data_IF_920252505048
#
_entry.id   IF_920252505048
#
_cell.length_a   1.000
_cell.length_b   1.000
_cell.length_c   1.000
_cell.angle_alpha   90.00
_cell.angle_beta   90.00
_cell.angle_gamma   90.00
#
_symmetry.space_group_name_H-M   'P 1'
#
loop_
_entity.id
_entity.type
_entity.pdbx_description
1 polymer ?
#
# COMPACT_ATOMS: atom_id res chain seq x y z
N UNK A 1 -47.33 13.14 52.75
CA UNK A 1 -48.82 12.93 53.58
C UNK A 1 -50.12 13.72 53.05
N UNK A 2 -50.81 12.71 53.18
CA UNK A 2 -52.09 13.36 52.56
C UNK A 2 -51.89 14.80 52.70
N UNK A 3 -52.86 15.63 51.71
CA UNK A 3 -54.55 15.71 51.47
C UNK A 3 -54.95 16.42 50.52
N UNK A 4 -55.56 16.41 50.00
CA UNK A 4 -56.63 17.32 48.68
C UNK A 4 -57.32 18.21 49.40
N UNK A 5 -57.57 18.93 48.89
CA UNK A 5 -59.03 19.62 48.74
C UNK A 5 -59.60 20.68 47.60
N UNK A 6 -60.33 19.56 46.66
CA UNK A 6 -61.53 20.97 45.92
C UNK A 6 -62.03 22.12 46.38
N UNK A 7 -62.46 22.97 46.09
CA UNK A 7 -64.06 23.73 46.30
C UNK A 7 -64.07 24.79 45.13
N UNK A 8 -65.09 24.29 44.67
CA UNK A 8 -65.51 25.18 43.81
C UNK A 8 -66.21 26.59 43.55
N UNK A 9 -66.45 27.42 42.96
CA UNK A 9 -67.14 28.45 42.27
C UNK A 9 -67.86 28.27 41.06
N UNK A 10 -68.69 27.91 40.44
CA UNK A 10 -69.72 27.69 39.03
C UNK A 10 -70.76 29.45 39.71
N UNK A 11 -70.42 30.18 38.42
CA UNK A 11 -71.77 30.70 38.55
C UNK A 11 -70.99 31.44 37.20
N UNK A 12 -72.18 31.22 36.31
CA UNK A 12 -72.28 31.72 34.94
C UNK A 12 -73.10 32.77 34.90
N UNK A 13 -73.60 33.67 34.17
CA UNK A 13 -74.42 33.44 32.85
C UNK A 13 -74.22 35.10 32.06
N UNK A 14 -73.45 35.25 30.87
CA UNK A 14 -74.23 36.14 30.03
C UNK A 14 -73.62 36.05 28.68
N UNK A 15 -74.51 35.76 27.51
CA UNK A 15 -74.47 35.65 26.40
C UNK A 15 -73.70 36.77 25.59
N UNK A 16 -72.88 37.02 24.32
CA UNK A 16 -72.07 37.73 23.16
C UNK A 16 -72.33 37.01 22.14
N UNK A 17 -73.27 37.00 21.37
CA UNK A 17 -72.62 35.88 19.83
C UNK A 17 -71.48 37.28 18.85
N UNK A 18 -70.39 36.93 19.05
CA UNK A 18 -69.51 37.78 17.79
C UNK A 18 -68.64 36.12 17.23
N UNK A 19 -69.23 35.67 16.19
CA UNK A 19 -68.76 34.95 14.98
C UNK A 19 -67.10 34.57 15.24
N UNK A 20 -66.94 33.29 15.69
CA UNK A 20 -65.43 32.63 15.44
C UNK A 20 -65.95 31.80 13.92
N UNK A 21 -65.22 31.86 13.31
CA UNK A 21 -65.14 31.42 12.13
C UNK A 21 -64.36 30.31 12.54
N UNK A 22 -64.69 28.57 12.11
CA UNK A 22 -64.55 27.70 12.06
C UNK A 22 -63.59 27.71 11.17
N UNK A 23 -61.81 27.85 10.99
CA UNK A 23 -61.34 27.58 10.20
C UNK A 23 -61.29 26.39 10.01
N UNK A 24 -61.52 25.75 8.75
CA UNK A 24 -61.73 24.75 8.47
C UNK A 24 -60.12 24.10 8.15
N UNK A 25 -59.63 23.42 8.88
CA UNK A 25 -58.10 23.00 8.67
C UNK A 25 -57.82 22.59 7.02
N UNK A 26 -57.36 23.43 6.57
CA UNK A 26 -57.10 23.45 5.06
C UNK A 26 -56.09 21.90 5.06
N UNK A 27 -56.93 20.80 3.94
CA UNK A 27 -56.84 19.64 4.02
C UNK A 27 -55.14 19.89 3.10
N UNK A 28 -53.69 19.36 3.63
CA UNK A 28 -53.20 19.74 2.91
C UNK A 28 -52.79 18.46 2.20
N UNK A 29 -53.50 17.76 1.86
CA UNK A 29 -53.53 16.43 1.23
C UNK A 29 -54.42 16.21 0.33
N UNK A 30 -54.24 16.75 -1.21
CA UNK A 30 -55.14 17.10 -2.19
C UNK A 30 -54.89 16.03 -3.57
N UNK A 31 -55.87 15.38 -3.66
CA UNK A 31 -55.58 14.72 -5.20
C UNK A 31 -55.11 13.01 -4.78
N UNK A 32 -54.84 12.37 -5.81
CA UNK A 32 -54.69 10.43 -4.94
C UNK A 32 -53.24 10.92 -5.17
N UNK A 33 -52.68 9.74 -3.71
CA UNK A 33 -52.11 9.65 -3.25
C UNK A 33 -50.65 9.35 -4.50
N UNK A 34 -49.37 9.44 -4.13
CA UNK A 34 -48.19 9.09 -4.95
C UNK A 34 -47.13 8.94 -4.50
N UNK A 35 -46.59 8.29 -4.55
CA UNK A 35 -44.74 7.79 -3.72
C UNK A 35 -43.95 7.21 -4.59
N UNK A 36 -43.12 8.43 -5.15
CA UNK A 36 -41.67 8.19 -6.36
C UNK A 36 -40.54 8.28 -5.99
N UNK A 37 -39.34 7.63 -6.33
CA UNK A 37 -38.11 8.05 -6.14
C UNK A 37 -37.82 8.46 -7.41
N UNK A 38 -37.03 9.70 -7.70
CA UNK A 38 -36.44 10.30 -8.86
C UNK A 38 -35.09 9.34 -9.55
N UNK A 39 -35.76 9.34 -11.01
CA UNK A 39 -34.72 8.47 -11.46
C UNK A 39 -34.89 7.19 -11.49
N UNK A 40 -36.14 6.49 -11.17
CA UNK A 40 -36.18 5.06 -11.22
C UNK A 40 -35.14 4.26 -10.27
N UNK A 41 -34.72 4.88 -8.68
CA UNK A 41 -33.79 4.33 -8.29
C UNK A 41 -34.78 3.00 -7.43
N UNK A 42 -35.55 2.28 -7.73
CA UNK A 42 -36.01 1.29 -6.48
C UNK A 42 -35.17 0.16 -6.14
N UNK A 43 -33.98 -0.22 -6.79
CA UNK A 43 -33.20 -1.03 -6.30
C UNK A 43 -31.88 -0.16 -6.45
N UNK A 44 -30.56 -0.30 -5.70
CA UNK A 44 -29.20 0.40 -5.81
C UNK A 44 -28.50 -1.07 -5.47
N UNK A 45 -27.10 -0.83 -6.17
CA UNK A 45 -26.49 -1.79 -6.16
C UNK A 45 -25.09 -0.81 -5.53
N UNK A 46 -24.89 -1.26 -4.56
CA UNK A 46 -23.63 -1.08 -3.27
C UNK A 46 -22.39 -1.95 -3.29
N UNK A 47 -20.99 -1.16 -3.73
CA UNK A 47 -19.55 -1.92 -3.57
C UNK A 47 -19.37 -2.98 -1.71
N UNK A 48 -18.90 -3.46 -1.92
CA UNK A 48 -17.90 -4.50 -0.98
C UNK A 48 -17.76 -3.14 0.27
N UNK A 49 -17.04 -2.26 0.19
CA UNK A 49 -16.71 -1.43 0.71
C UNK A 49 -17.95 0.09 1.61
N UNK A 50 -19.47 -0.54 1.11
CA UNK A 50 -20.52 0.20 1.20
C UNK A 50 -20.25 1.59 0.85
N UNK A 51 -21.05 2.31 1.61
CA UNK A 51 -21.28 3.70 1.41
C UNK A 51 -20.82 4.49 2.66
N UNK A 52 -19.83 5.39 3.35
CA UNK A 52 -19.33 6.03 4.45
C UNK A 52 -20.37 7.38 4.52
N UNK A 53 -20.82 7.31 5.50
CA UNK A 53 -21.57 8.31 5.78
C UNK A 53 -21.40 9.76 5.89
N UNK A 54 -19.99 9.80 6.29
CA UNK A 54 -19.85 11.40 5.33
C UNK A 54 -20.21 11.66 3.97
N UNK A 55 -20.38 10.52 2.88
CA UNK A 55 -19.94 10.32 1.71
C UNK A 55 -21.78 9.92 1.42
N UNK A 56 -22.94 9.97 2.23
CA UNK A 56 -24.03 9.25 2.48
C UNK A 56 -24.74 9.33 0.76
N UNK A 57 -25.42 8.39 0.72
CA UNK A 57 -26.21 8.99 -0.70
C UNK A 57 -27.85 9.46 -0.63
N UNK A 58 -27.61 10.27 -1.51
CA UNK A 58 -29.23 11.48 -1.31
C UNK A 58 -29.66 10.27 -2.46
N UNK A 59 -31.06 10.38 -1.46
CA UNK A 59 -32.58 9.79 -2.60
C UNK A 59 -33.45 10.83 -2.63
N UNK A 60 -34.21 11.49 -3.80
CA UNK A 60 -35.15 12.12 -3.81
C UNK A 60 -36.44 11.38 -3.70
N UNK A 61 -37.12 11.38 -3.17
CA UNK A 61 -38.72 11.14 -2.46
C UNK A 61 -39.46 12.17 -3.43
N UNK A 62 -40.23 11.65 -4.09
CA UNK A 62 -41.27 12.64 -4.59
C UNK A 62 -43.18 12.33 -4.21
N UNK A 63 -43.84 13.15 -3.52
CA UNK A 63 -45.11 12.70 -2.73
C UNK A 63 -46.08 13.73 -2.38
N UNK A 64 -47.51 13.54 -2.14
CA UNK A 64 -48.04 14.70 -1.80
C UNK A 64 -49.05 14.18 -0.29
N UNK A 65 -47.94 13.79 0.32
CA UNK A 65 -48.19 12.82 1.37
C UNK A 65 -47.23 13.01 2.73
N UNK A 66 -47.01 12.66 4.26
CA UNK A 66 -46.28 12.68 4.73
C UNK A 66 -45.69 10.98 4.45
N UNK A 67 -44.32 10.97 4.94
CA UNK A 67 -43.46 9.69 4.75
C UNK A 67 -42.97 9.38 5.83
N UNK A 68 -42.14 7.97 6.46
CA UNK A 68 -41.41 7.69 7.55
C UNK A 68 -40.93 6.50 6.49
N UNK A 69 -39.32 6.56 6.90
CA UNK A 69 -38.38 5.49 7.26
C UNK A 69 -38.69 4.46 7.85
N UNK A 70 -38.38 3.05 7.58
CA UNK A 70 -38.39 2.63 8.18
C UNK A 70 -37.26 1.10 8.02
N UNK A 71 -36.35 0.59 8.48
CA UNK A 71 -35.29 -0.13 8.10
C UNK A 71 -36.17 -1.62 8.69
N UNK A 72 -35.88 -2.41 8.67
CA UNK A 72 -35.76 -3.86 9.56
C UNK A 72 -34.76 -4.14 10.62
N UNK A 73 -34.88 -4.82 11.59
CA UNK A 73 -33.77 -4.89 12.95
C UNK A 73 -32.51 -5.49 12.24
N UNK A 74 -32.87 -5.99 11.35
CA UNK A 74 -31.70 -7.06 10.31
C UNK A 74 -30.87 -5.93 9.93
N UNK A 75 -31.70 -4.99 8.83
CA UNK A 75 -30.92 -4.50 8.10
C UNK A 75 -30.12 -3.29 8.41
N UNK A 76 -31.24 -3.09 9.67
CA UNK A 76 -30.33 -1.69 10.41
C UNK A 76 -29.33 -1.26 11.27
N UNK A 77 -28.77 -2.59 11.00
CA UNK A 77 -27.31 -3.29 11.29
C UNK A 77 -25.80 -2.75 10.71
N UNK A 78 -26.79 -2.17 9.38
CA UNK A 78 -25.47 -2.61 7.90
C UNK A 78 -26.24 -1.57 7.29
N UNK A 79 -27.17 -1.32 7.06
CA UNK A 79 -28.31 -0.56 6.45
C UNK A 79 -28.67 0.93 7.42
N UNK A 80 -28.46 2.06 6.87
CA UNK A 80 -28.22 3.62 7.85
C UNK A 80 -29.13 4.38 7.17
N UNK A 81 -30.26 5.37 7.80
CA UNK A 81 -31.01 6.33 7.01
C UNK A 81 -30.62 7.65 7.87
N UNK A 82 -30.66 8.77 6.94
CA UNK A 82 -30.60 9.99 7.97
C UNK A 82 -31.60 10.66 6.75
N UNK A 83 -32.52 11.62 8.04
CA UNK A 83 -33.58 12.35 7.61
C UNK A 83 -34.98 10.88 7.56
N UNK A 84 -35.00 10.82 8.34
CA UNK A 84 -36.29 9.20 8.43
C UNK A 84 -37.90 10.03 8.23
N UNK A 85 -38.40 11.25 8.06
CA UNK A 85 -39.52 11.65 7.66
C UNK A 85 -39.79 12.63 7.09
N UNK A 86 -40.65 12.87 6.48
CA UNK A 86 -40.41 14.22 5.35
C UNK A 86 -42.21 14.70 4.79
N UNK A 87 -42.78 15.89 4.71
CA UNK A 87 -44.01 16.02 3.91
C UNK A 87 -43.67 16.41 2.59
N UNK A 88 -44.67 16.40 1.93
CA UNK A 88 -44.39 16.17 0.65
C UNK A 88 -43.36 15.67 -0.18
N UNK A 89 -42.94 16.34 -0.89
CA UNK A 89 -41.46 15.99 -1.72
C UNK A 89 -40.12 16.40 -0.67
N UNK A 90 -39.34 15.28 -0.79
CA UNK A 90 -38.02 15.31 -0.08
C UNK A 90 -36.99 14.56 -0.20
N UNK A 91 -35.43 14.74 0.24
CA UNK A 91 -34.30 14.00 0.61
C UNK A 91 -34.19 13.30 1.43
N UNK A 92 -34.04 12.00 1.24
CA UNK A 92 -33.42 11.22 2.96
C UNK A 92 -31.77 10.76 2.15
N UNK A 93 -31.27 10.74 2.84
CA UNK A 93 -30.10 10.03 2.88
C UNK A 93 -29.84 8.39 3.52
N UNK A 94 -28.63 7.60 2.34
CA UNK A 94 -28.34 6.45 3.36
C UNK A 94 -27.16 6.62 3.60
N UNK A 95 -26.34 5.34 3.85
CA UNK A 95 -25.05 4.79 4.26
C UNK A 95 -24.85 3.30 4.03
N UNK A 96 -24.28 2.68 3.69
CA UNK A 96 -23.85 1.51 3.98
C UNK A 96 -22.87 0.91 4.67
N UNK A 97 -22.67 0.07 5.58
CA UNK A 97 -21.80 -0.65 6.08
C UNK A 97 -20.53 -1.63 5.20
N UNK A 98 -19.37 -1.52 5.41
CA UNK A 98 -18.98 -2.58 4.55
C UNK A 98 -19.32 -4.22 4.91
N UNK A 99 -19.46 -5.20 3.54
CA UNK A 99 -19.76 -6.30 3.72
C UNK A 99 -18.64 -7.15 4.03
N UNK A 100 -18.39 -7.93 5.25
CA UNK A 100 -17.10 -8.61 5.48
C UNK A 100 -17.82 -10.03 5.26
N UNK A 101 -18.58 -10.34 4.56
CA UNK A 101 -18.95 -11.70 4.70
C UNK A 101 -18.92 -12.41 2.48
N UNK A 102 -18.68 -13.37 2.68
CA UNK A 102 -18.51 -13.86 0.98
C UNK A 102 -19.79 -13.93 0.53
N UNK A 103 -21.31 -14.23 1.33
CA UNK A 103 -22.14 -14.05 0.43
C UNK A 103 -22.84 -12.47 0.44
N UNK A 104 -23.44 -12.06 -0.84
CA UNK A 104 -24.31 -11.24 -1.14
C UNK A 104 -25.36 -10.90 -0.14
N UNK A 105 -25.67 -9.91 0.28
CA UNK A 105 -26.54 -9.32 1.47
C UNK A 105 -27.57 -8.06 0.63
N UNK A 106 -28.94 -8.12 1.13
CA UNK A 106 -29.59 -7.25 0.55
C UNK A 106 -30.55 -6.81 1.80
N UNK A 107 -31.13 -5.36 1.46
CA UNK A 107 -32.05 -5.04 2.73
C UNK A 107 -32.75 -3.94 2.37
N UNK A 108 -33.85 -3.66 3.13
CA UNK A 108 -35.11 -2.42 2.58
C UNK A 108 -35.35 -1.15 3.56
N UNK A 109 -35.07 0.01 2.54
CA UNK A 109 -35.64 0.91 3.34
C UNK A 109 -36.94 1.16 3.26
N UNK A 110 -38.00 0.99 3.63
CA UNK A 110 -39.22 1.13 3.54
C UNK A 110 -39.86 2.17 3.85
N UNK A 111 -40.62 2.98 3.59
CA UNK A 111 -41.50 4.00 3.28
C UNK A 111 -42.57 3.51 3.87
N UNK A 112 -43.46 4.11 5.03
CA UNK A 112 -44.25 4.34 5.57
C UNK A 112 -45.53 5.76 5.52
N UNK A 113 -46.35 5.61 5.20
CA UNK A 113 -47.56 6.81 5.32
C UNK A 113 -48.87 6.09 5.79
N UNK A 114 -49.53 6.89 6.87
CA UNK A 114 -50.22 6.67 7.61
C UNK A 114 -50.44 5.41 7.91
N UNK A 115 -49.20 4.54 8.72
CA UNK A 115 -48.83 3.24 8.93
C UNK A 115 -49.11 2.08 8.13
N UNK A 116 -49.42 2.11 6.68
CA UNK A 116 -49.18 1.88 5.66
C UNK A 116 -47.58 1.03 4.95
N UNK A 117 -47.47 0.48 4.58
CA UNK A 117 -45.81 0.75 3.82
C UNK A 117 -46.30 0.38 2.25
N UNK A 118 -45.49 1.90 1.75
CA UNK A 118 -46.42 2.39 0.59
C UNK A 118 -44.89 1.96 -0.58
N UNK A 119 -43.96 1.79 -0.23
CA UNK A 119 -42.97 1.83 -1.51
C UNK A 119 -41.42 0.73 -0.52
N UNK A 120 -41.26 0.92 -0.98
CA UNK A 120 -39.61 0.42 -0.64
C UNK A 120 -38.80 0.87 -1.72
N UNK A 121 -37.30 1.09 -0.94
CA UNK A 121 -35.76 1.29 -1.74
C UNK A 121 -35.36 0.03 -1.31
N UNK A 122 -34.82 -0.79 -2.53
CA UNK A 122 -33.58 -2.18 -2.28
C UNK A 122 -32.60 -1.47 -2.09
N UNK A 123 -31.91 -2.08 -1.47
CA UNK A 123 -30.05 -2.25 -1.48
C UNK A 123 -29.77 -3.32 -1.63
N UNK A 124 -29.08 -3.96 -2.69
CA UNK A 124 -28.66 -4.81 -2.89
C UNK A 124 -26.36 -4.54 -3.18
N UNK A 125 -26.13 -5.06 -2.01
CA UNK A 125 -24.71 -5.16 -1.22
C UNK A 125 -23.58 -6.34 -1.94
N UNK A 126 -22.55 -6.48 -2.68
CA UNK A 126 -21.78 -7.31 -3.20
C UNK A 126 -20.98 -8.60 -2.10
N UNK A 127 -20.80 -9.55 -2.54
CA UNK A 127 -20.25 -10.49 -1.31
C UNK A 127 -18.69 -9.82 -1.54
N UNK A 128 -17.96 -9.83 -0.34
CA UNK A 128 -16.66 -9.83 -0.05
C UNK A 128 -16.47 -10.99 -1.24
N UNK A 129 -14.62 -10.63 -1.66
CA UNK A 129 -13.70 -11.59 -2.49
C UNK A 129 -13.03 -12.24 -1.69
N UNK A 130 -12.90 -13.40 -1.33
CA UNK A 130 -11.81 -14.49 -0.56
C UNK A 130 -10.49 -14.40 -1.21
N UNK A 131 -9.45 -14.04 -0.68
CA UNK A 131 -8.17 -13.52 -0.68
C UNK A 131 -7.26 -14.20 -0.15
N UNK A 132 -6.08 -14.86 -0.22
CA UNK A 132 -4.65 -15.40 0.29
C UNK A 132 -3.52 -14.60 -0.80
N UNK A 133 -2.95 -14.37 -0.21
CA UNK A 133 -1.64 -14.01 -1.44
C UNK A 133 -0.45 -13.92 -0.48
N UNK A 134 0.72 -14.81 -0.82
CA UNK A 134 1.73 -14.52 -0.51
C UNK A 134 2.30 -12.92 -1.34
N UNK A 135 2.97 -11.98 -0.41
CA UNK A 135 3.43 -11.16 -0.70
C UNK A 135 4.69 -11.23 -1.95
N UNK A 136 4.86 -10.66 -2.77
CA UNK A 136 5.94 -10.93 -3.87
C UNK A 136 5.99 -12.79 -4.41
N UNK A 137 5.25 -12.51 -4.50
CA UNK A 137 5.31 -14.59 -4.79
C UNK A 137 5.78 -14.99 -5.69
N UNK A 138 5.65 -13.87 -7.26
CA UNK A 138 6.29 -14.22 -8.38
C UNK A 138 7.61 -13.72 -8.48
N UNK A 139 8.22 -12.92 -7.62
CA UNK A 139 9.62 -12.47 -7.33
C UNK A 139 10.55 -13.53 -6.99
N UNK A 140 9.76 -13.97 -5.71
CA UNK A 140 10.79 -15.12 -4.63
C UNK A 140 10.95 -14.20 -3.50
N UNK A 141 11.64 -15.21 -3.34
CA UNK A 141 12.72 -14.64 -1.46
C UNK A 141 13.84 -15.49 -1.64
N UNK A 142 14.94 -14.67 -1.85
CA UNK A 142 16.19 -14.95 -1.15
C UNK A 142 17.31 -14.52 0.07
N UNK A 143 17.29 -15.72 0.45
CA UNK A 143 17.80 -15.72 1.73
C UNK A 143 19.31 -16.06 1.50
N UNK A 144 19.74 -15.39 2.60
CA UNK A 144 21.48 -15.32 2.78
C UNK A 144 22.18 -17.21 3.21
N UNK A 145 23.30 -17.42 3.00
CA UNK A 145 23.55 -18.81 3.05
C UNK A 145 23.92 -19.00 4.99
N UNK A 146 23.87 -17.96 5.38
CA UNK A 146 23.93 -17.95 6.94
C UNK A 146 22.35 -19.20 7.60
N UNK A 147 22.80 -19.74 8.73
CA UNK A 147 21.48 -20.04 9.48
C UNK A 147 20.73 -19.08 10.17
N UNK A 148 19.35 -19.26 10.22
CA UNK A 148 18.35 -17.65 10.37
C UNK A 148 17.14 -18.33 10.37
N UNK A 149 16.67 -17.51 10.40
CA UNK A 149 14.95 -17.38 10.35
C UNK A 149 14.41 -16.27 8.89
N UNK A 150 13.75 -16.65 8.25
CA UNK A 150 13.31 -16.32 7.42
C UNK A 150 11.46 -15.92 7.69
N UNK A 151 10.82 -14.82 7.43
CA UNK A 151 9.84 -14.51 7.94
C UNK A 151 9.28 -13.40 6.04
N UNK A 152 8.53 -14.34 5.91
CA UNK A 152 7.77 -13.99 4.38
C UNK A 152 6.16 -13.62 4.80
N UNK A 153 5.77 -12.72 4.25
CA UNK A 153 4.65 -11.91 4.49
C UNK A 153 3.43 -12.48 3.67
N UNK A 154 1.93 -12.58 4.25
CA UNK A 154 0.81 -12.99 3.88
C UNK A 154 -0.29 -11.81 4.02
N UNK A 155 -1.13 -11.69 3.02
CA UNK A 155 -2.23 -11.02 2.61
C UNK A 155 -3.42 -12.32 2.48
N UNK A 156 -4.42 -11.81 3.75
CA UNK A 156 -5.36 -12.52 3.65
C UNK A 156 -6.70 -11.74 4.14
N UNK A 157 -7.94 -12.83 3.65
CA UNK A 157 -9.44 -12.30 5.11
C UNK A 157 -9.87 -14.02 4.84
N UNK A 158 -9.06 -14.40 4.63
CA UNK A 158 -9.78 -16.56 5.08
C UNK A 158 -9.07 -16.63 5.74
N UNK A 159 -9.45 -17.89 6.13
CA UNK A 159 -8.46 -18.38 7.07
C UNK A 159 -7.75 -19.27 6.42
N UNK A 160 -6.49 -19.80 6.47
CA UNK A 160 -5.23 -20.48 5.97
C UNK A 160 -4.41 -21.15 6.60
N UNK A 161 -3.42 -22.15 6.05
CA UNK A 161 -2.45 -22.90 6.59
C UNK A 161 -1.19 -22.87 5.66
N UNK A 162 -0.12 -22.94 5.82
CA UNK A 162 1.04 -23.22 4.91
C UNK A 162 1.55 -24.39 5.43
N UNK A 163 2.47 -25.01 4.35
CA UNK A 163 3.71 -25.91 4.31
C UNK A 163 4.87 -25.49 3.46
N UNK A 164 5.83 -26.46 3.40
CA UNK A 164 7.09 -25.97 3.25
C UNK A 164 7.07 -27.43 2.31
N UNK A 165 8.16 -27.27 1.48
CA UNK A 165 8.58 -28.55 0.40
C UNK A 165 9.78 -29.40 1.69
N UNK A 166 9.48 -30.86 2.13
CA UNK A 166 10.37 -31.29 3.09
C UNK A 166 11.90 -31.38 2.61
N UNK A 167 12.49 -30.62 3.08
CA UNK A 167 14.40 -30.35 3.22
C UNK A 167 14.84 -30.71 4.37
N UNK A 168 15.99 -31.30 4.11
CA UNK A 168 16.45 -31.36 6.09
C UNK A 168 17.31 -30.14 6.14
N UNK A 169 17.35 -28.97 5.69
CA UNK A 169 17.57 -27.75 5.96
C UNK A 169 16.44 -26.21 6.36
N UNK A 170 15.74 -26.34 6.31
CA UNK A 170 14.48 -25.95 6.05
C UNK A 170 13.46 -26.52 7.07
N UNK A 171 12.93 -25.44 7.77
CA UNK A 171 12.13 -26.28 8.92
C UNK A 171 10.44 -24.80 9.30
N UNK A 172 9.51 -24.95 8.66
CA UNK A 172 8.51 -24.21 9.15
C UNK A 172 8.16 -24.30 10.24
N UNK A 173 8.60 -22.95 11.19
CA UNK A 173 8.59 -22.71 12.61
C UNK A 173 7.29 -22.71 13.35
N UNK A 174 6.26 -21.18 12.51
CA UNK A 174 5.20 -21.22 13.10
C UNK A 174 4.67 -20.69 11.45
N UNK A 175 3.29 -20.20 11.79
CA UNK A 175 2.32 -19.47 10.89
C UNK A 175 1.74 -18.52 11.57
N UNK A 176 1.85 -17.66 11.64
CA UNK A 176 0.83 -16.50 11.98
C UNK A 176 -0.25 -15.86 11.33
N UNK A 177 -1.23 -14.71 11.32
CA UNK A 177 -2.30 -14.17 10.90
C UNK A 177 -2.01 -13.87 9.45
N UNK A 178 -0.51 -12.90 9.46
CA UNK A 178 -0.01 -12.42 8.01
C UNK A 178 1.40 -12.77 7.86
N UNK A 179 2.06 -13.74 8.45
CA UNK A 179 3.46 -14.39 8.45
C UNK A 179 3.57 -15.55 8.41
N UNK A 180 4.21 -15.98 7.06
CA UNK A 180 5.19 -17.10 7.58
C UNK A 180 6.47 -17.17 8.24
N UNK A 181 6.81 -18.28 9.26
CA UNK A 181 8.03 -18.36 9.65
C UNK A 181 9.18 -19.14 9.22
N UNK A 182 10.06 -19.29 8.95
CA UNK A 182 10.84 -20.44 8.10
C UNK A 182 12.47 -20.77 9.13
N UNK A 183 12.48 -21.67 9.55
CA UNK A 183 13.85 -21.47 10.14
C UNK A 183 15.29 -22.56 8.99
N UNK A 184 15.68 -22.03 8.54
CA UNK A 184 17.28 -21.97 7.93
C UNK A 184 18.26 -22.51 8.25
N UNK A 185 18.81 -23.38 7.89
CA UNK A 185 19.97 -24.25 8.69
C UNK A 185 21.27 -23.77 6.94
N UNK A 186 22.88 -23.16 8.15
CA UNK A 186 23.39 -22.60 6.94
C UNK A 186 23.91 -23.31 5.60
N UNK A 187 24.24 -22.87 4.79
CA UNK A 187 24.18 -23.21 3.38
C UNK A 187 25.64 -23.30 3.10
N UNK A 188 26.09 -24.59 2.52
CA UNK A 188 27.57 -24.87 2.77
C UNK A 188 27.86 -25.14 1.44
N UNK A 189 27.09 -25.24 0.66
CA UNK A 189 26.80 -26.11 -1.32
C UNK A 189 26.55 -25.24 -2.27
N UNK A 190 25.92 -25.01 -3.05
CA UNK A 190 25.34 -24.65 -4.40
C UNK A 190 23.93 -23.57 -3.62
N UNK A 191 23.43 -23.09 -4.62
CA UNK A 191 22.23 -22.33 -4.08
C UNK A 191 20.99 -23.36 -3.79
N UNK A 192 20.27 -23.14 -3.15
CA UNK A 192 19.58 -24.03 -2.84
C UNK A 192 18.01 -23.89 -2.97
N UNK A 193 16.75 -24.06 -3.05
CA UNK A 193 15.92 -24.03 -2.79
C UNK A 193 13.89 -24.80 -2.58
N UNK A 194 13.20 -24.17 -2.22
CA UNK A 194 11.92 -24.89 -1.72
C UNK A 194 11.14 -23.81 -2.23
N UNK A 195 9.76 -24.67 -1.71
CA UNK A 195 8.43 -24.45 -2.09
C UNK A 195 8.03 -23.77 -0.98
N UNK A 196 7.53 -22.76 -1.03
CA UNK A 196 6.51 -22.62 0.10
C UNK A 196 4.92 -22.35 -0.57
N UNK A 197 3.88 -22.96 0.38
CA UNK A 197 2.37 -23.36 -0.25
C UNK A 197 1.40 -22.39 0.85
N UNK A 198 0.79 -21.96 0.34
CA UNK A 198 -0.41 -20.73 1.55
C UNK A 198 -1.54 -21.43 0.83
N UNK A 199 -2.43 -22.25 1.59
CA UNK A 199 -3.63 -22.66 0.81
C UNK A 199 -4.89 -22.11 2.11
N UNK A 200 -5.75 -21.92 1.47
CA UNK A 200 -7.00 -21.52 2.52
C UNK A 200 -7.42 -22.56 2.95
N UNK A 201 -8.20 -22.62 3.81
CA UNK A 201 -8.96 -23.61 4.69
C UNK A 201 -10.84 -24.14 4.39
N UNK A 202 -10.98 -24.98 4.45
CA UNK A 202 -12.55 -25.50 4.21
C UNK A 202 -12.88 -24.89 2.86
N UNK A 203 -13.72 -24.37 2.84
CA UNK A 203 -14.99 -24.23 1.45
C UNK A 203 -13.70 -23.34 0.48
N UNK A 204 -12.64 -23.00 0.97
CA UNK A 204 -11.79 -22.02 0.62
C UNK A 204 -10.57 -22.97 0.25
N UNK A 205 -10.29 -24.21 0.07
CA UNK A 205 -8.83 -25.16 -0.01
C UNK A 205 -8.62 -25.26 -1.68
N UNK A 206 -9.59 -24.60 -2.29
CA UNK A 206 -9.28 -24.13 -3.75
C UNK A 206 -8.83 -23.08 -3.76
N UNK A 207 -8.02 -21.66 -3.62
CA UNK A 207 -7.53 -20.95 -2.90
C UNK A 207 -6.18 -21.42 -2.61
N UNK A 208 -5.05 -21.37 -3.21
CA UNK A 208 -3.69 -21.39 -3.10
C UNK A 208 -2.41 -20.21 -3.55
N UNK A 209 -1.69 -20.36 -2.91
CA UNK A 209 -0.74 -19.02 -3.39
C UNK A 209 0.84 -20.07 -3.08
N UNK A 210 1.81 -19.38 -3.43
CA UNK A 210 2.76 -20.69 -4.03
C UNK A 210 4.21 -19.27 -4.22
N UNK A 211 4.96 -19.76 -3.87
CA UNK A 211 6.85 -18.84 -3.87
C UNK A 211 7.51 -20.01 -3.52
N UNK A 212 8.90 -19.17 -4.41
CA UNK A 212 10.31 -19.75 -4.24
C UNK A 212 10.95 -18.96 -3.31
N UNK A 213 11.50 -19.66 -2.13
CA UNK A 213 12.68 -19.63 -1.07
C UNK A 213 13.89 -20.18 -1.33
N UNK A 214 14.96 -19.26 -2.07
CA UNK A 214 16.42 -19.81 -2.74
C UNK A 214 17.24 -19.11 -1.19
N UNK A 215 17.74 -20.34 -0.92
CA UNK A 215 19.15 -19.98 -0.01
C UNK A 215 20.54 -20.10 -0.48
N UNK A 216 20.91 -18.51 -0.95
CA UNK A 216 22.09 -18.73 -1.48
C UNK A 216 23.38 -19.77 -1.18
N UNK A 217 24.47 -19.77 -2.55
CA UNK A 217 25.45 -20.27 -1.84
C UNK A 217 26.46 -19.64 -1.09
N UNK A 218 27.69 -20.01 0.00
CA UNK A 218 28.02 -19.75 0.49
C UNK A 218 29.05 -18.60 -0.26
N UNK A 219 29.49 -17.35 0.59
CA UNK A 219 29.99 -16.54 0.15
C UNK A 219 29.57 -15.19 -0.09
N UNK A 220 28.13 -15.44 -0.36
CA UNK A 220 26.88 -14.02 -0.72
C UNK A 220 26.80 -13.90 0.88
N UNK A 221 27.50 -12.22 1.13
CA UNK A 221 27.29 -11.78 2.60
C UNK A 221 26.18 -10.74 2.21
N UNK A 222 25.43 -10.13 0.54
CA UNK A 222 24.13 -9.41 0.60
C UNK A 222 23.48 -9.80 -0.82
N UNK A 223 22.70 -10.02 -0.94
CA UNK A 223 21.67 -9.87 -2.41
C UNK A 223 20.37 -9.62 -2.20
N UNK A 224 20.53 -8.16 -3.44
CA UNK A 224 19.26 -7.50 -3.10
C UNK A 224 19.12 -7.34 -4.33
N UNK A 225 17.61 -7.57 -4.89
CA UNK A 225 16.79 -6.74 -5.87
C UNK A 225 15.88 -5.88 -5.76
N UNK A 226 15.85 -5.81 -4.67
CA UNK A 226 14.00 -4.88 -4.06
C UNK A 226 12.90 -5.52 -4.37
N UNK A 227 12.39 -6.51 -4.67
CA UNK A 227 11.21 -7.38 -5.29
C UNK A 227 10.69 -6.91 -3.90
N UNK A 228 10.58 -6.80 -2.60
CA UNK A 228 9.95 -6.76 -1.81
C UNK A 228 9.54 -5.01 -1.72
N UNK A 229 9.89 -4.40 -2.39
CA UNK A 229 9.50 -3.07 -2.40
C UNK A 229 7.68 -2.96 -3.40
N UNK A 230 7.14 -2.79 -2.96
CA UNK A 230 5.82 -2.26 -3.36
C UNK A 230 5.07 -1.35 -3.58
N UNK A 231 6.41 -0.44 -3.68
CA UNK A 231 5.85 1.08 -3.84
C UNK A 231 5.73 1.24 -5.30
N UNK A 232 4.86 2.46 -5.23
CA UNK A 232 4.27 2.88 -6.58
C UNK A 232 3.64 2.49 -7.40
N UNK A 233 3.57 3.14 -8.94
CA UNK A 233 2.44 2.45 -9.94
C UNK A 233 3.32 1.30 -10.57
N UNK A 234 2.73 0.10 -10.88
CA UNK A 234 3.35 -1.00 -12.28
C UNK A 234 3.15 -0.43 -13.13
N UNK A 235 2.65 1.45 -13.57
CA UNK A 235 3.15 1.28 -14.65
C UNK A 235 4.03 1.48 -15.27
N UNK A 236 4.81 1.21 -16.82
CA UNK A 236 6.12 1.48 -17.23
C UNK A 236 7.19 2.48 -16.69
N UNK A 237 8.23 1.99 -16.19
CA UNK A 237 8.75 2.73 -15.59
C UNK A 237 9.38 4.44 -15.49
N UNK A 238 9.76 5.29 -15.08
CA UNK A 238 9.67 6.77 -15.08
C UNK A 238 8.68 7.36 -14.92
N UNK A 239 6.87 7.38 -15.30
CA UNK A 239 5.93 8.21 -14.66
C UNK A 239 5.58 7.85 -13.37
N UNK A 240 6.07 8.57 -12.32
CA UNK A 240 5.57 8.01 -10.75
C UNK A 240 4.59 7.82 -10.26
N UNK A 241 4.19 7.69 -9.06
CA UNK A 241 5.04 7.94 -8.14
C UNK A 241 5.79 7.25 -7.10
N UNK A 242 7.41 6.96 -7.10
CA UNK A 242 7.96 6.32 -5.88
C UNK A 242 8.19 6.95 -4.75
N UNK A 243 7.77 6.19 -3.47
CA UNK A 243 7.71 6.55 -2.79
C UNK A 243 8.77 6.94 -1.89
N UNK A 244 8.75 8.12 -1.12
CA UNK A 244 10.07 8.42 -0.34
C UNK A 244 9.89 7.90 0.88
N UNK A 245 11.20 7.44 1.52
CA UNK A 245 11.59 5.96 2.58
C UNK A 245 10.92 6.97 3.80
N UNK A 246 10.62 7.98 4.08
CA UNK A 246 9.92 8.10 5.08
C UNK A 246 8.45 7.68 5.51
N UNK A 247 8.00 7.62 4.17
CA UNK A 247 6.52 7.22 3.95
C UNK A 247 6.49 5.56 3.69
N UNK A 248 7.27 4.97 3.32
CA UNK A 248 7.49 3.16 3.89
C UNK A 248 6.81 2.60 5.19
N UNK A 249 6.30 1.73 4.46
CA UNK A 249 5.90 0.81 5.72
C UNK A 249 6.89 0.31 6.82
N UNK A 250 6.51 -0.41 8.00
CA UNK A 250 7.63 -0.67 8.67
C UNK A 250 8.34 -2.43 8.25
N UNK A 251 7.05 -2.95 7.20
CA UNK A 251 7.84 -3.77 6.71
C UNK A 251 9.19 -4.05 5.92
N UNK A 252 9.20 -2.69 5.24
CA UNK A 252 9.66 -2.50 3.86
C UNK A 252 11.01 -1.57 4.74
N UNK A 253 10.76 -1.06 5.65
CA UNK A 253 11.87 -0.67 6.63
C UNK A 253 12.91 -1.55 7.31
N UNK A 254 12.06 -2.64 7.92
CA UNK A 254 12.52 -4.07 8.50
C UNK A 254 13.69 -4.52 7.71
N UNK A 255 13.72 -4.59 6.01
CA UNK A 255 14.82 -4.91 4.94
C UNK A 255 16.46 -4.29 5.58
N UNK A 256 16.02 -3.32 6.53
CA UNK A 256 17.68 -2.88 6.89
C UNK A 256 18.25 -1.82 6.01
N UNK A 257 17.66 -1.46 4.85
CA UNK A 257 18.49 -0.01 4.24
C UNK A 257 17.66 0.94 4.50
N UNK A 258 18.83 1.71 4.76
CA UNK A 258 18.81 2.97 5.20
C UNK A 258 19.32 4.34 4.46
N UNK A 259 18.74 5.71 5.01
CA UNK A 259 19.44 6.88 4.10
C UNK A 259 20.12 8.03 5.26
N UNK A 260 21.02 8.80 4.58
CA UNK A 260 21.62 9.52 6.08
C UNK A 260 20.72 10.81 6.31
N UNK A 261 20.70 11.49 5.60
CA UNK A 261 19.82 12.74 5.60
C UNK A 261 18.62 12.91 4.22
N UNK A 262 18.48 12.06 3.25
CA UNK A 262 17.28 11.71 2.98
C UNK A 262 17.39 12.65 1.22
N UNK A 263 16.08 11.93 0.68
CA UNK A 263 16.11 11.90 -1.00
C UNK A 263 16.06 10.21 -1.59
N UNK A 264 15.92 9.48 -0.88
CA UNK A 264 15.62 8.08 -1.15
C UNK A 264 14.36 7.93 -1.52
N UNK A 265 14.06 7.32 -2.16
CA UNK A 265 12.40 6.63 -2.96
C UNK A 265 12.64 5.51 -3.24
N UNK A 266 11.50 4.56 -3.37
CA UNK A 266 11.36 3.18 -3.81
C UNK A 266 10.33 2.94 -4.83
N UNK A 267 10.74 2.16 -5.73
CA UNK A 267 9.87 1.58 -6.90
C UNK A 267 9.39 0.32 -7.12
N UNK A 268 8.96 -0.06 -7.47
CA UNK A 268 8.41 -1.70 -7.82
C UNK A 268 9.77 -2.53 -8.45
N UNK A 269 10.73 -2.79 -7.47
CA UNK A 269 11.68 -3.84 -7.57
C UNK A 269 12.88 -2.55 -8.05
N UNK A 270 13.31 -1.57 -7.59
CA UNK A 270 14.00 -0.66 -7.80
C UNK A 270 14.15 0.51 -6.40
N UNK A 271 15.47 1.20 -6.54
CA UNK A 271 15.43 2.13 -5.63
C UNK A 271 15.93 3.70 -6.50
N UNK A 272 15.77 4.66 -6.01
CA UNK A 272 15.56 5.85 -6.79
C UNK A 272 16.32 6.70 -6.08
N UNK A 273 17.36 7.21 -6.15
CA UNK A 273 18.00 8.30 -5.29
C UNK A 273 18.19 9.56 -5.98
N UNK A 274 18.11 10.77 -5.04
CA UNK A 274 18.06 11.76 -5.30
C UNK A 274 16.93 12.71 -5.82
N UNK A 275 17.18 13.95 -5.97
CA UNK A 275 15.89 14.84 -6.79
C UNK A 275 16.86 16.07 -7.36
N UNK A 276 15.70 16.89 -7.74
CA UNK A 276 16.60 18.04 -7.93
C UNK A 276 17.57 18.92 -7.43
N UNK A 277 18.67 19.43 -7.59
CA UNK A 277 19.53 19.73 -6.97
C UNK A 277 19.81 19.20 -5.10
N UNK A 278 19.35 17.72 -5.29
CA UNK A 278 20.21 17.10 -3.92
C UNK A 278 20.01 15.68 -4.40
N UNK A 279 22.03 15.48 -4.45
CA UNK A 279 21.89 13.99 -4.51
C UNK A 279 21.67 13.46 -3.55
N UNK A 280 20.96 12.32 -3.40
CA UNK A 280 20.41 11.47 -2.78
C UNK A 280 21.02 10.03 -2.38
N UNK A 281 20.80 9.60 -1.29
CA UNK A 281 21.67 8.33 -0.71
C UNK A 281 20.96 7.19 -0.60
N UNK A 282 21.89 5.98 -0.77
CA UNK A 282 21.08 4.25 -0.34
C UNK A 282 22.24 4.04 0.60
N UNK A 283 22.16 3.28 1.92
CA UNK A 283 22.64 2.92 2.77
C UNK A 283 22.58 1.64 2.92
N UNK A 284 23.33 0.30 2.89
CA UNK A 284 22.88 -0.78 3.08
C UNK A 284 23.29 -1.49 4.35
N UNK A 285 22.08 -2.00 4.86
CA UNK A 285 22.36 -3.27 6.03
C UNK A 285 24.21 -3.62 6.42
N UNK A 286 24.36 -3.61 7.34
CA UNK A 286 25.89 -4.19 7.63
C UNK A 286 25.80 -5.69 7.18
N UNK A 287 26.88 -6.00 6.60
CA UNK A 287 27.64 -6.76 6.21
C UNK A 287 28.00 -8.05 7.31
N UNK A 288 26.71 -8.39 8.40
CA UNK A 288 26.98 -8.96 10.08
C UNK A 288 27.43 -10.47 9.42
N UNK A 289 27.20 -10.87 8.36
CA UNK A 289 27.73 -12.56 8.03
C UNK A 289 28.96 -12.61 7.44
N UNK A 290 29.85 -11.58 7.79
CA UNK A 290 31.41 -11.40 7.15
C UNK A 290 31.87 -12.06 8.69
N UNK A 291 33.07 -12.85 8.64
CA UNK A 291 33.59 -13.45 10.09
C UNK A 291 34.92 -13.07 10.44
N UNK A 292 35.48 -11.81 10.96
CA UNK A 292 36.46 -11.40 11.04
C UNK A 292 36.91 -10.53 10.09
N UNK A 293 37.89 -10.34 9.07
CA UNK A 293 37.59 -9.64 8.05
C UNK A 293 37.89 -10.23 6.70
N UNK A 294 37.16 -9.93 5.70
CA UNK A 294 37.28 -10.70 4.23
C UNK A 294 37.24 -9.46 2.82
N UNK A 295 37.67 -10.03 2.21
CA UNK A 295 37.64 -9.46 0.69
C UNK A 295 36.57 -9.45 -0.06
N UNK A 296 35.90 -8.38 -0.30
CA UNK A 296 34.52 -8.92 -1.11
C UNK A 296 34.27 -7.81 -3.17
N UNK A 297 33.69 -9.02 -3.27
CA UNK A 297 33.43 -8.24 -4.69
C UNK A 297 32.04 -7.46 -4.34
N UNK A 298 31.55 -6.49 -5.05
CA UNK A 298 30.15 -5.45 -4.75
C UNK A 298 29.74 -5.40 -6.11
N UNK A 299 28.80 -5.95 -6.65
CA UNK A 299 28.11 -5.79 -7.80
C UNK A 299 26.96 -5.25 -7.75
N UNK A 300 26.37 -4.64 -8.45
CA UNK A 300 24.87 -3.84 -8.66
C UNK A 300 24.58 -3.33 -9.92
N UNK A 301 23.30 -3.09 -10.15
CA UNK A 301 22.97 -2.30 -11.38
C UNK A 301 22.73 -1.03 -11.52
N UNK A 302 22.90 0.23 -12.19
CA UNK A 302 22.79 1.19 -12.20
C UNK A 302 22.13 1.53 -13.55
N UNK A 303 20.69 2.63 -13.57
CA UNK A 303 20.45 3.71 -15.00
C UNK A 303 20.32 4.93 -14.78
N UNK A 304 20.47 5.98 -14.90
CA UNK A 304 20.35 7.34 -14.95
C UNK A 304 18.91 7.94 -15.11
N UNK A 305 18.84 8.93 -14.67
CA UNK A 305 17.19 9.86 -14.31
C UNK A 305 17.36 10.06 -15.87
N UNK A 306 15.73 9.73 -16.72
CA UNK A 306 15.01 10.81 -17.75
C UNK A 306 14.07 11.53 -17.40
N UNK A 307 13.87 12.71 -17.64
CA UNK A 307 13.14 13.43 -17.56
C UNK A 307 11.84 13.24 -18.74
N UNK A 308 10.58 13.63 -18.35
CA UNK A 308 9.33 13.22 -19.61
C UNK A 308 9.48 14.32 -20.88
N UNK A 309 10.81 15.11 -20.89
CA UNK A 309 10.76 15.48 -21.89
C UNK A 309 12.22 15.15 -22.65
N UNK A 310 12.63 14.08 -22.35
CA UNK A 310 13.91 13.45 -22.85
C UNK A 310 15.53 14.29 -22.50
N UNK A 311 15.45 15.05 -21.01
CA UNK A 311 16.35 15.54 -20.84
C UNK A 311 16.89 15.00 -19.88
N UNK A 312 18.39 14.18 -20.21
CA UNK A 312 19.05 13.43 -19.06
C UNK A 312 19.65 13.75 -17.60
N UNK A 313 19.75 13.69 -16.48
CA UNK A 313 20.78 14.01 -15.60
C UNK A 313 22.09 13.63 -15.95
N UNK A 314 22.82 14.06 -15.14
CA UNK A 314 24.43 13.73 -15.24
C UNK A 314 24.49 12.59 -15.02
N UNK A 315 24.47 11.28 -14.38
CA UNK A 315 24.60 10.54 -14.16
C UNK A 315 25.72 9.69 -13.81
N UNK A 316 25.93 10.67 -12.72
CA UNK A 316 27.62 9.96 -12.03
C UNK A 316 26.93 9.18 -10.89
N UNK A 317 27.51 8.11 -10.07
CA UNK A 317 27.42 7.55 -9.29
C UNK A 317 28.27 7.20 -8.37
N UNK A 318 28.26 7.40 -6.90
CA UNK A 318 29.65 7.49 -6.32
C UNK A 318 29.19 6.53 -5.13
N UNK A 319 30.35 5.51 -4.73
CA UNK A 319 29.88 4.46 -3.41
C UNK A 319 31.04 4.31 -2.74
N UNK A 320 30.74 4.79 -1.11
CA UNK A 320 31.28 4.78 -0.37
C UNK A 320 31.52 3.68 1.01
N UNK A 321 32.17 3.04 1.53
CA UNK A 321 32.12 2.52 2.96
C UNK A 321 32.04 3.30 4.23
N UNK A 322 30.79 2.93 5.30
CA UNK A 322 30.77 3.20 6.49
C UNK A 322 31.39 2.09 7.31
N UNK A 323 31.95 2.16 8.08
CA UNK A 323 32.85 1.17 9.03
C UNK A 323 33.98 0.38 7.80
N UNK A 324 34.77 -0.38 8.86
CA UNK A 324 35.75 -1.13 8.36
C UNK A 324 35.88 -1.74 6.89
N UNK A 325 37.50 -1.42 5.93
CA UNK A 325 37.49 -1.87 4.49
C UNK A 325 38.17 -0.99 3.75
N UNK A 326 38.41 -1.58 2.80
CA UNK A 326 39.34 -0.01 1.52
C UNK A 326 38.42 -0.49 0.49
N UNK A 327 37.93 0.46 -0.32
CA UNK A 327 37.54 0.70 -2.14
C UNK A 327 38.90 0.39 -2.52
N UNK A 328 38.55 -0.54 -4.00
CA UNK A 328 39.47 -0.84 -4.76
C UNK A 328 38.68 -0.55 -6.01
N UNK A 329 38.67 0.36 -6.82
CA UNK A 329 38.28 0.58 -8.22
C UNK A 329 39.00 1.44 -9.09
N UNK A 330 38.53 1.91 -10.69
CA UNK A 330 39.34 2.36 -11.44
C UNK A 330 39.18 3.77 -11.25
N UNK A 331 38.07 4.24 -11.07
CA UNK A 331 38.11 5.64 -10.61
C UNK A 331 37.53 5.86 -9.00
N UNK A 332 38.55 6.58 -8.29
CA UNK A 332 38.26 6.96 -7.05
C UNK A 332 38.35 8.67 -6.94
N UNK A 333 37.59 8.68 -6.13
CA UNK A 333 37.48 10.39 -5.30
C UNK A 333 36.89 10.46 -3.83
N UNK A 334 36.98 11.83 -3.10
CA UNK A 334 36.51 11.89 -1.70
C UNK A 334 35.47 12.88 -1.71
N UNK A 335 34.56 12.29 -1.17
CA UNK A 335 33.20 13.08 -1.00
C UNK A 335 32.50 12.97 0.62
N UNK A 336 32.88 14.85 0.95
CA UNK A 336 32.43 14.98 2.31
C UNK A 336 30.66 14.48 2.77
N UNK A 337 30.29 13.50 4.03
CA UNK A 337 29.44 13.37 3.83
C UNK A 337 29.15 13.80 5.41
N UNK A 338 28.01 14.00 5.98
CA UNK A 338 27.66 14.23 7.57
C UNK A 338 28.69 14.86 7.85
N UNK A 339 29.73 15.56 7.85
CA UNK A 339 30.95 16.46 8.28
C UNK A 339 32.18 15.33 8.35
N UNK A 340 32.09 14.47 7.85
CA UNK A 340 33.18 13.60 7.27
C UNK A 340 33.02 13.28 5.61
N UNK A 341 34.53 12.73 5.65
CA UNK A 341 34.86 12.72 4.12
C UNK A 341 35.51 11.69 3.99
N UNK A 342 34.88 10.84 2.71
CA UNK A 342 34.69 9.29 2.81
C UNK A 342 35.95 9.18 1.16
N UNK A 343 36.55 8.22 1.01
CA UNK A 343 36.84 7.28 0.10
C UNK A 343 35.61 7.06 -0.49
N UNK A 344 35.75 7.06 -2.21
CA UNK A 344 34.55 6.58 -2.81
C UNK A 344 35.29 6.09 -4.26
N UNK A 345 34.52 5.14 -4.52
CA UNK A 345 34.59 4.58 -6.10
C UNK A 345 33.68 5.69 -6.94
N UNK A 346 34.17 5.66 -7.96
CA UNK A 346 33.04 6.54 -8.86
C UNK A 346 32.94 5.99 -10.17
N UNK A 347 31.15 6.07 -10.78
CA UNK A 347 30.40 5.44 -11.64
C UNK A 347 30.00 6.26 -12.81
N UNK A 348 30.61 6.48 -14.30
CA UNK A 348 29.76 6.64 -15.20
C UNK A 348 28.68 6.05 -15.63
N UNK A 349 27.38 6.74 -15.53
CA UNK A 349 26.10 6.05 -15.81
C UNK A 349 25.92 6.84 -17.08
N UNK A 350 25.58 5.77 -18.34
CA UNK A 350 25.56 6.04 -19.58
C UNK A 350 23.99 5.62 -20.11
N UNK A 351 23.01 4.52 -19.37
CA UNK A 351 22.36 4.13 -19.62
C UNK A 351 21.21 4.73 -19.47
N UNK A 352 20.27 4.72 -19.60
CA UNK A 352 19.13 5.57 -19.32
C UNK A 352 17.61 5.14 -20.00
N UNK A 353 16.64 5.36 -19.68
CA UNK A 353 15.38 5.47 -20.20
C UNK A 353 15.28 5.82 -21.47
N UNK A 354 14.13 5.10 -22.22
CA UNK A 354 13.81 5.66 -23.48
C UNK A 354 13.27 7.04 -23.67
N UNK A 355 13.55 7.79 -24.23
CA UNK A 355 13.12 9.08 -24.81
C UNK A 355 11.53 8.97 -24.89
N UNK A 356 10.90 9.68 -24.66
CA UNK A 356 9.25 10.29 -25.25
C UNK A 356 9.28 9.94 -26.92
N UNK A 357 10.10 9.84 -27.46
CA UNK A 357 10.44 9.66 -29.34
C UNK A 357 11.17 8.12 -29.77
N UNK A 358 11.14 7.07 -28.52
CA UNK A 358 10.95 5.91 -28.13
C UNK A 358 12.00 5.56 -29.42
N UNK A 359 13.48 6.29 -28.99
CA UNK A 359 14.46 6.19 -29.58
C UNK A 359 15.42 4.59 -30.01
N UNK A 360 15.22 3.65 -28.40
CA UNK A 360 15.32 2.14 -28.65
C UNK A 360 14.13 1.52 -29.23
N UNK A 361 13.13 1.76 -29.21
CA UNK A 361 12.04 1.01 -29.77
C UNK A 361 11.78 -0.01 -29.20
N UNK A 362 10.33 -0.16 -29.47
CA UNK A 362 9.19 -1.20 -28.30
C UNK A 362 9.87 -1.86 -27.98
N UNK A 363 10.17 -2.19 -25.89
CA UNK A 363 10.18 -3.08 -25.86
C UNK A 363 11.47 -2.65 -25.50
N UNK A 364 12.66 -1.68 -25.33
CA UNK A 364 13.53 -1.70 -24.67
C UNK A 364 13.63 -1.67 -23.35
N UNK A 365 14.19 -2.02 -22.67
CA UNK A 365 14.84 -2.34 -21.17
C UNK A 365 16.09 -2.15 -20.77
N UNK A 366 16.49 -0.78 -20.24
CA UNK A 366 17.67 -0.16 -19.99
C UNK A 366 18.51 -1.30 -18.48
N UNK A 367 17.69 -2.18 -17.84
CA UNK A 367 18.36 -2.66 -17.03
C UNK A 367 18.75 -3.74 -17.60
N UNK A 368 18.52 -4.26 -19.07
CA UNK A 368 18.76 -5.76 -19.87
C UNK A 368 20.10 -5.28 -20.68
N UNK A 369 20.85 -4.03 -20.94
CA UNK A 369 21.68 -4.03 -20.84
C UNK A 369 23.16 -3.77 -20.49
N UNK A 370 23.82 -3.98 -20.97
CA UNK A 370 25.43 -4.83 -20.09
C UNK A 370 25.89 -3.42 -19.27
N UNK A 371 25.78 -2.41 -20.12
CA UNK A 371 26.47 -0.74 -19.29
C UNK A 371 25.89 -0.44 -18.59
N UNK A 372 24.69 -1.26 -17.72
CA UNK A 372 23.71 -1.11 -16.78
C UNK A 372 24.47 -1.74 -15.32
N UNK A 373 25.44 -2.33 -15.48
CA UNK A 373 25.95 -3.39 -14.67
C UNK A 373 27.31 -2.43 -14.44
N UNK A 374 27.42 -2.75 -12.94
CA UNK A 374 29.07 -2.24 -12.33
C UNK A 374 29.35 -3.19 -11.21
N UNK A 375 30.69 -3.04 -11.06
CA UNK A 375 31.41 -3.96 -9.72
C UNK A 375 32.21 -3.05 -9.57
N UNK A 376 33.08 -3.19 -8.03
CA UNK A 376 34.58 -3.25 -7.67
C UNK A 376 34.24 -4.14 -6.24
N UNK A 377 35.83 -3.69 -5.68
CA UNK A 377 36.71 -4.64 -4.61
C UNK A 377 36.52 -3.72 -3.25
N UNK A 378 35.94 -4.33 -2.44
CA UNK A 378 36.43 -3.98 -1.20
C UNK A 378 37.45 -5.22 -0.39
N UNK A 379 38.60 -4.42 0.24
CA UNK A 379 39.20 -4.88 1.08
C UNK A 379 39.24 -5.14 2.33
N UNK A 380 39.32 -6.38 3.15
CA UNK A 380 38.81 -6.21 4.81
C UNK A 380 37.89 -5.57 4.92
N UNK A 381 36.27 -5.77 4.57
CA UNK A 381 35.48 -5.94 4.69
C UNK A 381 34.98 -6.54 6.11
N UNK A 382 34.22 -6.14 7.07
CA UNK A 382 33.83 -6.50 8.10
C UNK A 382 32.26 -6.96 8.65
N UNK A 383 31.57 -7.53 9.27
CA UNK A 383 30.27 -7.31 9.97
C UNK A 383 30.33 -5.78 9.80
N UNK A 384 31.01 -4.91 10.33
CA UNK A 384 30.51 -3.66 10.73
C UNK A 384 29.96 -2.61 9.61
N UNK A 385 30.62 -2.99 8.65
CA UNK A 385 31.21 -2.90 6.77
C UNK A 385 29.39 -2.41 5.90
N UNK A 386 29.50 -1.28 5.75
CA UNK A 386 27.73 -0.94 5.20
C UNK A 386 28.63 0.35 3.59
N UNK A 387 27.94 -0.24 3.02
CA UNK A 387 27.89 0.70 1.59
C UNK A 387 27.27 1.97 1.69
N UNK A 388 27.02 2.93 1.35
CA UNK A 388 26.90 3.71 0.76
C UNK A 388 27.07 4.55 -0.66
N UNK A 389 25.52 4.41 -1.04
CA UNK A 389 25.65 4.75 -2.65
C UNK A 389 25.07 6.10 -2.51
N UNK A 390 25.68 6.96 -3.26
CA UNK A 390 25.36 8.22 -3.44
C UNK A 390 24.80 8.92 -4.60
N UNK A 391 23.94 9.61 -5.22
CA UNK A 391 23.58 10.12 -6.46
C UNK A 391 24.42 11.48 -6.76
N UNK A 392 25.77 11.50 -7.11
CA UNK A 392 26.45 12.40 -8.02
C UNK A 392 27.89 12.74 -7.36
N UNK A 393 28.49 13.34 -7.65
CA UNK A 393 30.24 13.27 -7.08
C UNK A 393 30.10 14.84 -6.15
N UNK A 394 28.77 15.06 -5.28
CA UNK A 394 28.73 15.42 -4.29
C UNK A 394 27.26 14.75 -3.65
N UNK A 395 27.62 14.81 -1.95
CA UNK A 395 26.47 14.38 -1.30
C UNK A 395 25.43 15.54 -1.13
N UNK A 396 24.33 14.97 -0.76
CA UNK A 396 23.11 16.30 -0.57
C UNK A 396 22.82 17.24 -1.07
N UNK A 397 22.64 18.51 -0.73
CA UNK A 397 22.22 19.98 -1.28
C UNK A 397 23.47 20.86 -2.18
N UNK A 398 24.98 20.19 -1.98
CA UNK A 398 25.99 20.46 -2.43
C UNK A 398 26.23 20.31 -3.69
N UNK A 399 25.21 19.32 -3.82
CA UNK A 399 24.87 19.11 -5.76
C UNK A 399 24.42 20.14 -6.43
N UNK A 400 23.91 21.15 -6.01
CA UNK A 400 23.12 22.09 -6.72
C UNK A 400 24.35 23.03 -7.83
N UNK A 401 25.45 22.97 -7.03
CA UNK A 401 26.62 23.71 -8.36
C UNK A 401 27.58 23.02 -9.29
N UNK A 402 27.00 21.81 -9.17
CA UNK A 402 27.86 20.74 -9.47
C UNK A 402 26.93 20.33 -10.70
N UNK A 403 27.65 20.13 -12.30
CA UNK A 403 27.02 19.67 -13.49
C UNK A 403 25.64 20.66 -13.32
N UNK A 404 24.51 20.10 -13.93
CA UNK A 404 23.34 20.15 -14.22
C UNK A 404 22.55 20.77 -12.87
N UNK A 405 23.15 19.86 -11.90
CA UNK A 405 22.34 20.66 -10.20
C UNK A 405 21.32 18.89 -9.78
N UNK A 406 21.51 18.45 -10.63
CA UNK A 406 20.65 17.05 -10.81
C UNK A 406 21.19 15.88 -11.91
N UNK A 407 20.90 14.84 -10.46
CA UNK A 407 21.50 13.57 -10.65
C UNK A 407 20.68 12.24 -9.84
N UNK A 408 19.98 12.09 -10.77
CA UNK A 408 18.72 11.31 -9.88
C UNK A 408 19.03 10.06 -10.79
N UNK A 409 19.40 8.50 -9.79
CA UNK A 409 19.74 7.24 -10.62
C UNK A 409 19.29 6.43 -9.82
N UNK A 410 18.59 5.22 -10.35
CA UNK A 410 17.96 3.88 -10.07
C UNK A 410 18.89 3.14 -10.00
N UNK A 411 18.48 2.13 -8.84
CA UNK A 411 20.17 1.43 -8.52
C UNK A 411 18.93 -0.20 -8.32
N UNK A 412 19.54 -1.22 -8.46
CA UNK A 412 19.11 -2.54 -8.48
C UNK A 412 20.23 -3.74 -8.73
N UNK A 413 19.86 -4.87 -8.07
CA UNK A 413 20.17 -6.27 -8.41
C UNK A 413 21.78 -5.88 -7.28
N UNK A 414 21.51 -5.20 -6.22
CA UNK A 414 23.08 -5.49 -5.67
C UNK A 414 23.45 -6.70 -4.76
N UNK A 415 24.57 -6.97 -5.22
CA UNK A 415 24.82 -8.08 -4.46
C UNK A 415 26.87 -7.87 -3.78
N UNK A 416 26.85 -8.50 -2.83
CA UNK A 416 28.60 -8.25 -2.40
C UNK A 416 28.54 -9.86 -1.63
N UNK A 417 29.76 -10.34 -2.50
CA UNK A 417 30.39 -11.53 -2.15
C UNK A 417 31.79 -11.97 -1.71
N UNK A 418 32.10 -12.88 -1.49
CA UNK A 418 33.99 -13.19 -1.12
C UNK A 418 34.65 -13.14 -2.33
N UNK A 419 35.29 -12.08 -2.39
CA UNK A 419 36.42 -12.36 -3.62
C UNK A 419 37.44 -13.80 -3.44
N UNK A 420 37.23 -14.81 -4.13
CA UNK A 420 38.08 -15.94 -3.81
C UNK A 420 39.49 -15.63 -4.97
#
# INVERSE_FOLDING_TARGET
>A
MMKTRNLFISSAFLMGAFLAVACSNDTKESGDPYYTFDGNVDVVNVGIEGIKKTNMSPVVMRSNRSWALKTSEEDGRWLHTFIDEGEDDGIFYYWVDPNPAFTGRNGHIDIYSNGEKVKSLEVIQAANVPMLAIVNAEGGYTALPAAGQVKIAVTSNISWTASIESVDWAKLDSVGKDTVYISLVKNTDDDRSLTLTCRGDGDFSGIVSTTTLTQAAPGIYLNEDFGWLQEGTGAPLYDVPEVRYSSWNDAEKAMGWTTLEGSMYGGRGYTKIGKTNVAGDLVSPALVNIKGADDVKVSFQCIGYMAGNGKKDDGVLSVGLMGPGTIVADEMNKIPIAGGTYDVAVFQITVFPDSPKNEHGEGYDPWKEAASRFHFSVKGATADTKLVFIGGPQWGGALKKIGQGKNRLYLDNIKVQAES
#
